data_IF_481403419206
#
_entry.id   IF_481403419206
#
_cell.length_a   1.000
_cell.length_b   1.000
_cell.length_c   1.000
_cell.angle_alpha   90.00
_cell.angle_beta   90.00
_cell.angle_gamma   90.00
#
_symmetry.space_group_name_H-M   'P 1'
#
loop_
_entity.id
_entity.type
_entity.pdbx_description
1 polymer ?
#
# COMPACT_ATOMS: atom_id res chain seq x y z
N UNK A 1 -15.77 50.13 -31.09
CA UNK A 1 -16.05 49.73 -29.59
C UNK A 1 -15.20 48.12 -29.63
N UNK A 2 -14.26 47.72 -28.75
CA UNK A 2 -13.77 46.46 -29.05
C UNK A 2 -14.59 46.09 -28.06
N UNK A 3 -15.60 45.28 -28.18
CA UNK A 3 -16.66 44.34 -27.12
C UNK A 3 -15.26 43.68 -26.78
N UNK A 4 -15.23 43.63 -25.45
CA UNK A 4 -14.48 42.64 -24.76
C UNK A 4 -15.48 41.45 -24.11
N UNK A 5 -15.05 40.14 -25.34
CA UNK A 5 -15.59 39.06 -25.11
C UNK A 5 -15.07 38.46 -23.44
N UNK A 6 -16.23 38.32 -22.83
CA UNK A 6 -16.25 38.20 -21.44
C UNK A 6 -15.29 36.55 -21.22
N UNK A 7 -14.86 36.66 -19.68
CA UNK A 7 -14.37 35.84 -19.28
C UNK A 7 -15.64 34.62 -19.04
N UNK A 8 -14.40 33.51 -18.20
CA UNK A 8 -15.32 32.40 -17.87
C UNK A 8 -14.97 32.22 -16.47
N UNK A 9 -15.72 31.54 -15.96
CA UNK A 9 -15.44 30.75 -14.46
C UNK A 9 -15.79 29.47 -14.02
N UNK A 10 -14.57 29.18 -13.57
CA UNK A 10 -14.45 27.41 -12.90
C UNK A 10 -14.37 27.01 -11.96
N UNK A 11 -14.67 26.43 -11.35
CA UNK A 11 -14.84 25.63 -9.83
C UNK A 11 -14.67 24.42 -9.84
N UNK A 12 -13.60 24.39 -9.11
CA UNK A 12 -13.25 22.82 -9.08
C UNK A 12 -13.12 21.98 -7.71
N UNK A 13 -13.53 21.59 -7.27
CA UNK A 13 -13.79 20.90 -5.48
C UNK A 13 -13.81 19.58 -6.13
N UNK A 14 -12.39 18.94 -4.70
CA UNK A 14 -12.11 17.87 -4.74
C UNK A 14 -12.45 16.95 -3.31
N UNK A 15 -13.04 16.45 -3.69
CA UNK A 15 -12.76 15.15 -1.75
C UNK A 15 -11.67 14.04 -1.91
N UNK A 16 -11.30 13.91 -1.53
CA UNK A 16 -10.11 12.76 -1.27
C UNK A 16 -10.14 12.38 0.24
N UNK A 17 -10.51 11.26 0.62
CA UNK A 17 -10.69 10.19 1.59
C UNK A 17 -9.57 8.93 1.45
N UNK A 18 -8.63 8.91 2.78
CA UNK A 18 -7.79 8.06 2.76
C UNK A 18 -7.93 7.01 4.24
N UNK A 19 -8.24 6.01 4.33
CA UNK A 19 -8.54 5.43 5.62
C UNK A 19 -7.03 4.54 5.58
N UNK A 20 -6.55 4.75 6.49
CA UNK A 20 -5.62 3.26 6.91
C UNK A 20 -5.32 2.58 8.29
N UNK A 21 -5.87 1.53 8.41
CA UNK A 21 -6.00 0.70 9.47
C UNK A 21 -5.00 -0.51 9.65
N UNK A 22 -4.46 -0.58 10.75
CA UNK A 22 -3.26 -2.29 10.63
C UNK A 22 -2.90 -2.14 12.15
N UNK A 23 -3.44 -3.72 12.05
CA UNK A 23 -3.64 -4.12 13.96
C UNK A 23 -2.32 -5.24 13.72
N UNK A 24 -1.21 -5.55 14.74
CA UNK A 24 -0.28 -6.47 14.85
C UNK A 24 -0.21 -7.01 16.07
N UNK A 25 -0.43 -8.29 15.98
CA UNK A 25 -0.29 -9.44 17.23
C UNK A 25 1.45 -9.83 16.64
N UNK A 26 2.05 -9.82 18.09
CA UNK A 26 3.19 -10.24 18.26
C UNK A 26 3.59 -11.52 19.01
N UNK A 27 4.12 -11.76 19.68
CA UNK A 27 4.56 -13.27 20.06
C UNK A 27 6.21 -13.37 20.25
N UNK A 28 6.67 -13.72 21.53
CA UNK A 28 8.10 -14.08 21.87
C UNK A 28 8.15 -15.27 22.53
N UNK A 29 8.57 -15.86 22.76
CA UNK A 29 8.46 -17.57 23.36
C UNK A 29 9.55 -18.18 23.50
N UNK A 30 10.72 -18.12 24.38
CA UNK A 30 12.11 -19.24 24.45
C UNK A 30 10.95 -20.54 25.33
N UNK A 31 11.35 -21.32 24.19
CA UNK A 31 10.67 -22.65 24.03
C UNK A 31 11.39 -23.68 25.20
N UNK A 32 12.70 -23.54 24.88
CA UNK A 32 14.03 -24.31 26.10
C UNK A 32 15.38 -23.10 25.48
N UNK A 33 16.37 -23.99 26.56
CA UNK A 33 17.47 -23.31 26.63
C UNK A 33 17.82 -22.80 25.58
N UNK A 34 18.04 -23.87 24.30
CA UNK A 34 18.32 -23.72 22.74
C UNK A 34 17.47 -23.04 21.51
N UNK A 35 15.89 -23.18 22.15
CA UNK A 35 15.25 -22.97 20.93
C UNK A 35 14.39 -21.41 21.20
N UNK A 36 14.01 -20.39 20.43
CA UNK A 36 13.43 -19.48 20.94
C UNK A 36 12.55 -19.32 19.50
N UNK A 37 10.83 -19.10 19.44
CA UNK A 37 10.31 -18.88 18.43
C UNK A 37 10.01 -17.43 18.83
N UNK A 38 9.64 -16.54 17.71
CA UNK A 38 9.10 -14.89 17.19
C UNK A 38 8.22 -15.18 16.39
N UNK A 39 7.29 -14.10 16.59
CA UNK A 39 6.15 -13.61 15.54
C UNK A 39 5.82 -12.96 15.16
N UNK A 40 5.20 -12.34 14.21
CA UNK A 40 3.84 -11.79 14.41
C UNK A 40 2.70 -12.06 13.16
N UNK A 41 1.66 -11.94 14.01
CA UNK A 41 0.52 -11.43 12.49
C UNK A 41 0.30 -10.22 12.55
N UNK A 42 -0.14 -9.04 10.94
CA UNK A 42 -0.18 -8.17 10.56
C UNK A 42 -1.42 -8.03 9.93
N UNK A 43 -2.67 -7.55 10.52
CA UNK A 43 -3.89 -6.86 9.79
C UNK A 43 -3.41 -5.59 8.89
N UNK A 44 -3.41 -5.22 7.65
CA UNK A 44 -3.74 -4.18 6.98
C UNK A 44 -4.94 -3.69 6.22
N UNK A 45 -5.33 -2.90 6.37
CA UNK A 45 -6.69 -2.04 5.36
C UNK A 45 -6.55 -0.72 4.89
N UNK A 46 -6.43 -0.73 3.62
CA UNK A 46 -6.34 0.72 2.92
C UNK A 46 -7.46 0.59 2.44
N UNK A 47 -8.22 1.96 2.34
CA UNK A 47 -9.54 2.26 1.95
C UNK A 47 -9.26 4.15 1.20
N UNK A 48 -9.33 3.98 0.06
CA UNK A 48 -9.75 5.19 -0.63
C UNK A 48 -11.03 5.60 -1.60
N UNK A 49 -11.15 6.68 -1.53
CA UNK A 49 -12.39 7.33 -1.69
C UNK A 49 -12.17 8.47 -2.53
N UNK A 50 -12.44 8.95 -3.56
CA UNK A 50 -12.14 9.97 -4.63
C UNK A 50 -13.75 10.58 -5.01
N UNK A 51 -13.58 12.12 -4.71
CA UNK A 51 -15.14 12.80 -5.81
C UNK A 51 -14.62 13.64 -6.42
N UNK A 52 -14.98 14.08 -7.32
CA UNK A 52 -14.31 15.46 -7.94
C UNK A 52 -15.81 16.08 -8.56
N UNK A 53 -16.41 17.45 -8.26
CA UNK A 53 -16.93 18.32 -8.57
C UNK A 53 -16.46 19.67 -9.20
N UNK A 54 -16.78 19.58 -10.74
CA UNK A 54 -16.25 20.65 -11.28
C UNK A 54 -17.27 20.96 -12.01
N UNK A 55 -17.25 22.90 -12.42
CA UNK A 55 -18.72 23.89 -12.69
C UNK A 55 -18.03 24.60 -13.35
N UNK A 56 -18.19 24.68 -14.48
CA UNK A 56 -17.90 25.76 -15.43
C UNK A 56 -19.32 26.98 -15.62
N UNK A 57 -18.97 28.09 -15.93
CA UNK A 57 -19.66 29.05 -16.67
C UNK A 57 -19.91 28.66 -18.07
N UNK A 58 -21.21 28.90 -18.66
CA UNK A 58 -21.52 28.77 -19.86
C UNK A 58 -21.65 30.43 -20.79
N UNK A 59 -21.37 30.53 -21.88
CA UNK A 59 -21.22 31.96 -22.49
C UNK A 59 -20.13 32.68 -21.78
N UNK A 60 -20.43 33.85 -22.26
CA UNK A 60 -20.01 35.56 -21.38
C UNK A 60 -20.16 35.71 -19.93
N UNK A 61 -19.27 35.99 -19.01
CA UNK A 61 -19.66 36.66 -17.58
C UNK A 61 -20.36 38.01 -17.97
N UNK A 62 -21.69 37.87 -17.36
CA UNK A 62 -22.92 39.10 -17.33
C UNK A 62 -21.94 40.00 -16.74
N UNK A 63 -21.58 40.06 -15.82
CA UNK A 63 -21.05 40.75 -14.76
C UNK A 63 -19.49 40.54 -14.83
N UNK A 64 -18.53 41.51 -15.34
CA UNK A 64 -17.33 41.77 -15.51
C UNK A 64 -17.06 41.72 -14.64
N UNK A 65 -15.65 41.19 -13.66
CA UNK A 65 -14.56 40.61 -13.11
C UNK A 65 -16.06 40.46 -11.54
N UNK A 66 -16.83 39.87 -11.79
CA UNK A 66 -17.36 39.20 -10.77
C UNK A 66 -17.27 37.65 -11.07
N UNK A 67 -16.86 36.83 -10.10
CA UNK A 67 -16.38 35.65 -10.42
C UNK A 67 -16.91 34.77 -9.77
N UNK A 68 -18.31 33.96 -9.78
CA UNK A 68 -19.16 32.76 -9.29
C UNK A 68 -20.11 32.19 -10.39
N UNK A 69 -20.73 30.97 -10.69
CA UNK A 69 -21.17 29.98 -11.33
C UNK A 69 -22.31 30.61 -11.99
N UNK A 70 -23.54 31.55 -11.22
CA UNK A 70 -24.53 31.97 -12.02
C UNK A 70 -24.37 33.30 -12.96
N UNK A 71 -23.05 33.55 -12.77
CA UNK A 71 -23.01 34.60 -13.81
C UNK A 71 -22.57 34.12 -15.65
N UNK A 72 -22.74 33.24 -15.69
CA UNK A 72 -22.90 32.89 -16.96
C UNK A 72 -24.24 32.75 -17.86
N UNK A 73 -23.49 33.83 -18.83
CA UNK A 73 -25.03 34.70 -19.60
C UNK A 73 -25.51 33.08 -20.17
N UNK A 74 -25.31 32.08 -20.58
CA UNK A 74 -26.13 30.73 -20.51
C UNK A 74 -26.10 29.66 -19.38
N UNK A 75 -26.09 30.29 -18.68
CA UNK A 75 -26.09 29.19 -17.02
C UNK A 75 -24.75 28.50 -16.66
N UNK A 76 -24.14 27.73 -16.17
CA UNK A 76 -23.16 27.03 -16.03
C UNK A 76 -23.92 25.56 -16.37
N UNK A 77 -22.75 24.80 -16.96
CA UNK A 77 -22.23 22.90 -16.44
C UNK A 77 -21.44 23.04 -15.41
N UNK A 78 -22.07 21.86 -14.59
CA UNK A 78 -21.81 21.24 -13.28
C UNK A 78 -21.55 19.53 -14.06
N UNK A 79 -20.78 19.11 -13.49
CA UNK A 79 -19.89 17.44 -13.27
C UNK A 79 -19.40 17.03 -12.18
N UNK A 80 -20.42 16.30 -11.40
CA UNK A 80 -19.65 15.35 -10.33
C UNK A 80 -19.35 13.86 -10.98
N UNK A 81 -18.06 13.57 -10.63
CA UNK A 81 -17.49 12.01 -10.84
C UNK A 81 -16.72 11.69 -9.60
N UNK A 82 -17.20 10.33 -9.68
CA UNK A 82 -16.45 9.50 -8.36
C UNK A 82 -15.85 8.80 -8.77
N UNK A 83 -14.59 9.28 -8.69
CA UNK A 83 -13.33 8.03 -9.80
C UNK A 83 -13.20 7.20 -8.43
N UNK A 84 -13.40 5.92 -8.28
CA UNK A 84 -12.84 4.80 -7.68
C UNK A 84 -12.81 4.44 -6.16
N UNK A 85 -13.47 3.56 -5.84
CA UNK A 85 -13.57 3.18 -4.37
C UNK A 85 -12.30 2.32 -4.53
N UNK A 86 -11.26 1.93 -3.97
CA UNK A 86 -9.71 0.98 -4.06
C UNK A 86 -9.86 1.02 -2.49
N UNK A 87 -10.48 -0.44 -2.11
CA UNK A 87 -10.23 -1.20 -0.96
C UNK A 87 -8.85 -1.89 -1.15
N UNK A 88 -8.23 -2.30 -0.47
CA UNK A 88 -6.49 -2.98 -0.30
C UNK A 88 -6.98 -3.72 1.07
N UNK A 89 -6.46 -4.83 1.07
CA UNK A 89 -6.72 -5.65 2.48
C UNK A 89 -5.32 -6.65 2.37
N UNK A 90 -5.07 -6.66 3.48
CA UNK A 90 -3.33 -7.75 3.38
C UNK A 90 -3.44 -8.23 4.81
N UNK A 91 -2.86 -9.43 5.14
CA UNK A 91 -2.76 -10.30 5.73
C UNK A 91 -1.21 -11.02 5.70
N UNK A 92 -0.56 -10.57 6.52
CA UNK A 92 1.06 -10.61 6.74
C UNK A 92 1.46 -11.78 7.98
N UNK A 93 1.95 -12.86 7.93
CA UNK A 93 2.44 -13.34 9.35
C UNK A 93 4.06 -13.58 9.24
N UNK A 94 4.89 -13.87 10.34
CA UNK A 94 5.75 -13.98 10.06
C UNK A 94 6.43 -15.18 11.54
N UNK A 95 7.08 -16.41 11.53
CA UNK A 95 7.53 -17.01 12.14
C UNK A 95 8.88 -17.32 12.32
N UNK A 96 9.43 -16.81 13.18
CA UNK A 96 11.50 -17.15 13.46
C UNK A 96 11.45 -17.97 14.56
N UNK A 97 12.28 -18.83 14.10
CA UNK A 97 13.48 -19.34 14.68
C UNK A 97 14.40 -19.57 15.24
N UNK A 98 15.01 -19.60 16.35
CA UNK A 98 16.78 -18.90 16.96
C UNK A 98 16.91 -20.45 17.39
N UNK A 99 18.19 -21.07 16.93
CA UNK A 99 18.83 -22.23 17.82
C UNK A 99 19.92 -21.44 18.60
N UNK A 100 20.53 -21.57 19.56
CA UNK A 100 21.38 -20.93 20.05
C UNK A 100 21.95 -19.83 19.76
N UNK A 101 20.98 -19.10 19.35
CA UNK A 101 22.13 -17.84 18.78
C UNK A 101 22.96 -18.01 17.55
N UNK A 102 22.52 -18.75 16.99
CA UNK A 102 23.87 -19.73 15.96
C UNK A 102 22.77 -19.95 14.66
N UNK A 103 21.68 -20.35 14.69
CA UNK A 103 21.16 -20.66 13.55
C UNK A 103 19.45 -19.89 13.28
N UNK A 104 19.30 -19.02 12.52
CA UNK A 104 18.19 -18.45 12.47
C UNK A 104 17.51 -18.88 11.04
N UNK A 105 16.01 -19.27 11.46
CA UNK A 105 15.06 -19.23 10.14
C UNK A 105 13.88 -18.55 10.60
N UNK A 106 14.11 -17.35 9.28
CA UNK A 106 12.25 -16.78 9.47
C UNK A 106 11.12 -17.09 8.20
N UNK A 107 10.07 -17.51 8.54
CA UNK A 107 9.10 -17.76 7.32
C UNK A 107 8.40 -16.48 7.06
N UNK A 108 8.11 -16.09 6.13
CA UNK A 108 6.65 -14.86 6.18
C UNK A 108 5.87 -15.18 5.24
N UNK A 109 4.80 -15.12 5.70
CA UNK A 109 3.77 -15.36 4.14
C UNK A 109 3.23 -14.17 4.55
N UNK A 110 2.70 -13.50 3.07
CA UNK A 110 1.72 -12.10 2.91
C UNK A 110 0.70 -12.33 1.90
N UNK A 111 -0.61 -11.88 1.74
CA UNK A 111 -1.37 -12.40 1.27
C UNK A 111 -2.44 -11.26 0.39
N UNK A 112 -2.18 -10.37 -0.29
CA UNK A 112 -3.23 -9.18 -0.21
C UNK A 112 -4.19 -9.58 -1.34
N UNK A 113 -5.31 -8.62 -1.31
CA UNK A 113 -6.89 -8.65 -1.32
C UNK A 113 -7.03 -7.18 -2.11
N UNK A 114 -6.82 -7.30 -3.43
CA UNK A 114 -7.31 -5.44 -3.78
C UNK A 114 -8.68 -6.03 -4.35
N UNK A 115 -9.98 -5.06 -4.16
CA UNK A 115 -10.90 -4.27 -5.50
C UNK A 115 -11.12 -2.69 -5.27
N UNK A 116 -11.20 -2.61 -6.65
CA UNK A 116 -11.16 -1.75 -7.11
C UNK A 116 -12.98 -1.75 -7.88
N UNK A 117 -13.40 -0.57 -7.49
CA UNK A 117 -14.92 -0.23 -7.96
C UNK A 117 -15.19 0.62 -9.24
N UNK A 118 -14.00 0.16 -9.79
CA UNK A 118 -13.70 1.42 -10.93
C UNK A 118 -14.59 1.15 -12.62
N UNK A 119 -15.04 0.14 -12.72
CA UNK A 119 -15.63 -0.41 -13.42
C UNK A 119 -16.78 -1.25 -13.14
N UNK A 120 -18.00 -0.43 -13.88
CA UNK A 120 -19.58 -1.59 -14.07
C UNK A 120 -19.74 -2.82 -14.63
N UNK A 121 -18.14 -3.16 -14.78
CA UNK A 121 -18.58 -4.67 -15.29
C UNK A 121 -18.09 -5.96 -14.43
N UNK A 122 -17.76 -5.39 -13.00
CA UNK A 122 -17.52 -6.54 -12.02
C UNK A 122 -16.05 -7.06 -11.75
N UNK A 123 -15.06 -6.91 -12.74
CA UNK A 123 -13.53 -7.36 -12.63
C UNK A 123 -12.72 -6.90 -11.45
N UNK A 124 -12.69 -6.99 -10.92
CA UNK A 124 -11.28 -6.85 -9.71
C UNK A 124 -10.97 -6.69 -8.46
N UNK A 125 -11.38 -8.19 -7.69
CA UNK A 125 -11.09 -9.13 -6.86
C UNK A 125 -9.87 -9.76 -7.05
N UNK A 126 -8.69 -9.23 -7.29
CA UNK A 126 -7.12 -9.90 -7.41
C UNK A 126 -6.78 -10.44 -5.63
N UNK A 127 -6.24 -11.47 -5.49
CA UNK A 127 -5.41 -11.85 -4.36
C UNK A 127 -4.44 -12.86 -4.88
N UNK A 128 -3.34 -11.85 -4.04
CA UNK A 128 -1.76 -12.11 -4.59
C UNK A 128 -1.39 -12.83 -2.85
N UNK A 129 -0.63 -14.08 -3.25
CA UNK A 129 0.25 -14.60 -2.17
C UNK A 129 1.61 -14.80 -2.09
N UNK A 130 2.13 -13.96 -1.20
CA UNK A 130 3.62 -13.80 -1.35
C UNK A 130 4.45 -14.74 -0.10
N UNK A 131 4.93 -15.92 -0.31
CA UNK A 131 6.23 -16.60 0.38
C UNK A 131 7.59 -16.28 0.52
N UNK A 132 7.63 -16.05 1.69
CA UNK A 132 9.48 -16.12 2.03
C UNK A 132 10.04 -17.19 3.03
N UNK A 133 11.17 -17.45 2.75
CA UNK A 133 12.02 -17.63 3.72
C UNK A 133 12.91 -17.34 3.71
N UNK A 134 13.76 -17.04 5.16
CA UNK A 134 15.26 -16.75 5.19
C UNK A 134 16.17 -17.56 6.40
N UNK A 135 17.32 -18.18 5.62
CA UNK A 135 17.94 -18.99 7.02
C UNK A 135 19.64 -18.01 6.80
N UNK A 136 20.15 -17.87 8.06
CA UNK A 136 21.39 -17.55 8.34
C UNK A 136 21.92 -18.42 9.79
N UNK A 137 23.35 -19.17 9.33
CA UNK A 137 24.04 -19.44 10.27
C UNK A 137 25.46 -18.68 10.82
N UNK A 138 25.45 -18.26 11.92
CA UNK A 138 27.03 -17.86 12.52
C UNK A 138 27.90 -19.08 12.76
N UNK A 139 28.45 -19.12 11.44
CA UNK A 139 29.81 -20.69 12.18
C UNK A 139 30.16 -20.26 12.44
N UNK A 140 30.75 -19.10 12.89
CA UNK A 140 31.97 -18.63 13.39
C UNK A 140 31.74 -19.17 15.58
N UNK A 141 30.41 -19.35 15.55
CA UNK A 141 29.74 -19.24 17.08
C UNK A 141 29.35 -20.96 16.98
N UNK A 142 29.01 -21.82 16.19
CA UNK A 142 29.28 -23.43 16.37
C UNK A 142 30.61 -23.83 15.86
N UNK A 143 31.53 -23.37 15.22
CA UNK A 143 32.73 -24.01 15.55
C UNK A 143 33.60 -23.18 16.45
N UNK A 144 33.20 -22.24 17.18
CA UNK A 144 34.14 -21.96 18.10
C UNK A 144 35.51 -22.74 18.44
N UNK A 145 36.75 -22.39 17.90
CA UNK A 145 37.86 -23.36 18.10
C UNK A 145 37.90 -23.77 17.62
N UNK A 146 37.26 -24.15 16.08
CA UNK A 146 37.85 -25.13 15.20
C UNK A 146 38.10 -24.50 14.11
N UNK A 147 37.72 -22.86 13.63
CA UNK A 147 38.55 -22.00 13.12
C UNK A 147 39.95 -21.45 13.59
N UNK A 148 40.58 -21.11 11.93
CA UNK A 148 41.96 -20.25 12.01
C UNK A 148 41.56 -19.04 12.96
N UNK A 149 42.83 -19.02 13.79
CA UNK A 149 42.35 -17.35 14.28
C UNK A 149 42.09 -16.76 13.83
N UNK A 150 42.53 -15.93 12.66
CA UNK A 150 42.11 -15.05 11.57
C UNK A 150 41.08 -14.76 11.23
N UNK A 151 39.81 -15.86 11.42
CA UNK A 151 38.34 -15.93 11.04
C UNK A 151 37.81 -15.51 12.59
N UNK A 152 37.39 -14.08 12.79
CA UNK A 152 36.60 -14.08 13.67
C UNK A 152 35.04 -13.74 13.31
N UNK A 153 34.45 -13.53 12.08
CA UNK A 153 33.38 -13.53 12.01
C UNK A 153 32.99 -14.31 11.00
N UNK A 154 31.80 -15.77 11.00
CA UNK A 154 31.63 -16.28 9.14
C UNK A 154 30.06 -16.19 9.76
N UNK A 155 29.53 -15.70 8.38
CA UNK A 155 27.90 -15.79 8.23
C UNK A 155 27.71 -16.83 6.88
N UNK A 156 26.76 -17.15 6.77
CA UNK A 156 25.98 -18.02 5.81
C UNK A 156 24.75 -17.37 5.80
N UNK A 157 24.12 -16.87 4.66
CA UNK A 157 22.79 -16.59 4.35
C UNK A 157 21.80 -17.02 3.12
N UNK A 158 20.94 -17.83 2.99
CA UNK A 158 20.26 -17.99 2.19
C UNK A 158 18.89 -17.44 2.20
N UNK A 159 18.54 -16.84 1.27
CA UNK A 159 16.86 -16.48 0.81
C UNK A 159 15.87 -17.29 0.10
N UNK A 160 14.79 -17.31 0.05
CA UNK A 160 14.06 -17.82 -1.20
C UNK A 160 12.82 -16.85 -1.09
N UNK A 161 12.37 -15.90 -1.93
CA UNK A 161 11.02 -15.70 -2.03
C UNK A 161 10.41 -15.47 -3.07
N UNK A 162 8.96 -16.14 -3.34
CA UNK A 162 8.44 -15.95 -4.66
C UNK A 162 7.02 -14.47 -4.62
N UNK A 163 7.69 -13.76 -5.32
CA UNK A 163 6.83 -12.54 -5.93
C UNK A 163 5.55 -12.92 -7.36
N UNK A 164 4.60 -12.47 -6.72
CA UNK A 164 3.82 -12.63 -7.57
C UNK A 164 3.47 -11.16 -8.51
N UNK A 165 3.90 -11.63 -9.85
CA UNK A 165 3.55 -10.16 -10.89
C UNK A 165 2.37 -10.29 -11.39
N UNK A 166 1.33 -9.17 -11.27
CA UNK A 166 0.38 -8.71 -11.88
C UNK A 166 1.08 -7.90 -13.08
N UNK A 167 0.68 -9.15 -14.47
CA UNK A 167 1.17 -8.70 -15.28
C UNK A 167 -0.63 -8.14 -15.88
N UNK A 168 -0.72 -6.86 -15.95
CA UNK A 168 -1.46 -6.56 -16.76
C UNK A 168 -1.75 -6.61 -18.05
N UNK A 169 -2.80 -7.59 -19.02
CA UNK A 169 -2.22 -7.80 -20.39
C UNK A 169 -3.51 -6.68 -20.85
#
# INVERSE_FOLDING_TARGET
GYANKGGSYKLSLSNKEQINANTNLMFDHQINEDFRVNGFVRYEMYHDYNMALEANTKGDLIMPNQFFLGNGSDGYDARQTMSGTKTIQSVAAQVGFSWRDQVYVDVTARNDWSSSLVYADGHGNYSFFYPSINASWLIHETLRGKLPKWITFAKVRASYAQVGNDTQA
#
